data_IF_277365279281
#
_entry.id   IF_277365279281
#
_cell.length_a   1.000
_cell.length_b   1.000
_cell.length_c   1.000
_cell.angle_alpha   90.00
_cell.angle_beta   90.00
_cell.angle_gamma   90.00
#
_symmetry.space_group_name_H-M   'P 1'
#
loop_
_entity.id
_entity.type
_entity.pdbx_description
1 polymer ?
#
# COMPACT_ATOMS: atom_id res chain seq x y z
N UNK A 1 22.28 13.33 -0.97
CA UNK A 1 22.06 11.93 -1.36
C UNK A 1 20.47 11.99 -1.61
N UNK A 2 20.82 10.92 -2.82
CA UNK A 2 18.89 10.51 -3.46
C UNK A 2 18.49 9.82 -2.59
N UNK A 3 17.30 10.56 -1.96
CA UNK A 3 16.13 9.76 -0.71
C UNK A 3 15.88 8.45 -1.65
N UNK A 4 16.08 6.93 -0.70
CA UNK A 4 14.91 6.54 -1.52
C UNK A 4 13.64 6.69 -1.53
N UNK A 5 12.99 6.19 -2.24
CA UNK A 5 11.21 6.20 -1.90
C UNK A 5 10.74 5.57 -0.26
N UNK A 6 9.90 5.81 0.13
CA UNK A 6 9.59 5.32 1.18
C UNK A 6 8.45 3.96 1.17
N UNK A 7 8.36 2.67 1.42
CA UNK A 7 7.37 2.33 1.00
C UNK A 7 6.35 2.46 2.05
N UNK A 8 6.58 3.35 3.44
CA UNK A 8 6.03 3.20 4.45
C UNK A 8 5.15 3.97 4.89
N UNK A 9 4.19 4.94 4.69
CA UNK A 9 3.61 5.67 5.66
C UNK A 9 3.25 5.90 7.13
N UNK A 10 3.60 7.44 7.60
CA UNK A 10 3.37 7.42 8.99
C UNK A 10 2.17 7.97 9.48
N UNK A 11 1.37 7.39 10.16
CA UNK A 11 0.30 7.93 10.35
C UNK A 11 -0.30 9.22 11.51
N UNK A 12 0.08 10.13 10.63
CA UNK A 12 -0.22 11.73 11.27
C UNK A 12 -1.25 12.05 11.37
N UNK A 13 -2.27 11.06 12.15
CA UNK A 13 -3.70 11.65 12.74
C UNK A 13 -3.96 13.28 12.77
N UNK A 14 -4.98 13.62 12.98
CA UNK A 14 -5.24 15.21 13.72
C UNK A 14 -5.18 14.59 14.86
N UNK A 15 -4.46 15.93 15.23
CA UNK A 15 -4.33 16.03 17.21
C UNK A 15 -3.79 15.00 17.97
N UNK A 16 -3.08 13.85 16.93
CA UNK A 16 -2.38 12.66 17.42
C UNK A 16 -3.01 11.33 18.20
N UNK A 17 -4.54 11.56 17.76
CA UNK A 17 -5.37 10.92 18.15
C UNK A 17 -5.37 8.95 17.69
N UNK A 18 -5.69 8.59 18.59
CA UNK A 18 -6.07 6.87 18.03
C UNK A 18 -7.41 6.26 17.69
N UNK A 19 -7.26 5.45 17.05
CA UNK A 19 -9.20 4.65 16.79
C UNK A 19 -9.56 5.48 15.06
N UNK A 20 -8.38 6.20 14.58
CA UNK A 20 -8.88 7.36 13.57
C UNK A 20 -9.05 6.45 12.28
N UNK A 21 -9.66 6.75 11.14
CA UNK A 21 -10.44 6.57 10.00
C UNK A 21 -9.37 7.19 8.79
N UNK A 22 -8.80 6.45 8.30
CA UNK A 22 -7.55 6.96 7.31
C UNK A 22 -8.86 6.61 5.60
N UNK A 23 -8.11 7.69 4.76
CA UNK A 23 -8.91 7.89 3.51
C UNK A 23 -7.90 7.33 2.80
N UNK A 24 -8.57 5.82 1.70
CA UNK A 24 -7.77 5.69 0.68
C UNK A 24 -8.58 6.24 -0.60
N UNK A 25 -7.51 6.93 -1.40
CA UNK A 25 -8.17 7.39 -2.79
C UNK A 25 -7.48 6.33 -3.71
N UNK A 26 -7.58 5.68 -4.44
CA UNK A 26 -7.41 5.19 -5.57
C UNK A 26 -7.59 5.33 -7.17
N UNK A 27 -7.27 5.36 -8.22
CA UNK A 27 -7.29 5.73 -9.52
C UNK A 27 -6.27 4.37 -10.14
N UNK A 28 -7.52 3.66 -10.94
CA UNK A 28 -6.78 2.61 -11.98
C UNK A 28 -6.81 2.84 -13.29
N UNK A 29 -5.01 2.91 -13.79
CA UNK A 29 -5.24 2.80 -15.48
C UNK A 29 -4.52 1.63 -16.13
N UNK A 30 -4.40 0.41 -14.84
CA UNK A 30 -4.61 -0.83 -15.32
C UNK A 30 -5.56 -1.57 -15.94
N UNK A 31 -5.22 -2.69 -16.72
CA UNK A 31 -6.72 -3.52 -17.42
C UNK A 31 -6.85 -4.99 -16.27
N UNK A 32 -5.93 -5.21 -15.66
CA UNK A 32 -5.87 -6.23 -14.76
C UNK A 32 -7.03 -6.02 -13.28
N UNK A 33 -7.56 -7.18 -13.03
CA UNK A 33 -8.01 -6.78 -11.42
C UNK A 33 -7.17 -6.69 -10.28
N UNK A 34 -7.06 -5.42 -9.58
CA UNK A 34 -6.34 -5.37 -8.72
C UNK A 34 -7.10 -5.43 -7.35
N UNK A 35 -6.42 -5.64 -6.31
CA UNK A 35 -6.71 -5.14 -5.11
C UNK A 35 -5.20 -4.98 -4.41
N UNK A 36 -5.65 -3.78 -3.22
CA UNK A 36 -4.68 -3.35 -2.33
C UNK A 36 -4.81 -3.71 -0.74
N UNK A 37 -3.73 -4.07 -0.05
CA UNK A 37 -4.59 -4.37 1.76
C UNK A 37 -3.10 -3.73 1.93
N UNK A 38 -3.69 -2.99 3.51
CA UNK A 38 -2.83 -2.18 4.13
C UNK A 38 -1.99 -2.76 5.32
N UNK A 39 -1.10 -3.54 6.06
CA UNK A 39 -0.83 -3.39 7.36
C UNK A 39 0.25 -2.42 7.87
N UNK A 40 0.15 -3.03 9.27
CA UNK A 40 0.81 -2.23 10.11
C UNK A 40 2.21 -3.09 10.41
N UNK A 41 3.50 -2.20 9.89
CA UNK A 41 4.93 -2.82 10.13
C UNK A 41 5.57 -2.06 11.37
N UNK A 42 7.01 -2.79 12.22
CA UNK A 42 7.02 -2.16 13.41
C UNK A 42 8.36 -0.87 12.44
N UNK A 43 8.82 -1.33 11.61
CA UNK A 43 9.99 -0.04 11.26
C UNK A 43 10.13 0.07 9.49
N UNK A 44 10.60 1.30 9.33
CA UNK A 44 10.26 1.88 8.08
C UNK A 44 11.18 0.57 6.54
N UNK A 45 11.91 -0.42 7.27
CA UNK A 45 11.78 -1.76 6.59
C UNK A 45 10.91 -2.57 6.43
N UNK A 46 10.01 -2.70 6.86
CA UNK A 46 8.94 -3.33 7.03
C UNK A 46 8.71 -4.79 7.78
N UNK A 47 9.65 -4.48 8.75
CA UNK A 47 10.06 -5.47 9.54
C UNK A 47 8.53 -5.70 10.50
N UNK A 48 8.10 -7.12 10.70
CA UNK A 48 6.92 -7.53 11.62
C UNK A 48 7.47 -8.50 12.74
N UNK A 49 7.48 -8.02 14.15
CA UNK A 49 8.51 -8.66 14.74
C UNK A 49 9.90 -9.22 14.43
N UNK A 50 10.28 -10.51 14.41
CA UNK A 50 11.65 -10.73 13.52
C UNK A 50 11.88 -11.13 12.12
N UNK A 51 10.66 -10.98 11.53
CA UNK A 51 10.10 -11.31 10.38
C UNK A 51 10.69 -9.97 9.09
N UNK A 52 11.59 -9.95 7.89
CA UNK A 52 11.61 -9.37 7.51
C UNK A 52 11.02 -9.62 6.28
N UNK A 53 10.29 -8.50 5.49
CA UNK A 53 10.27 -9.11 3.84
C UNK A 53 10.57 -9.89 3.25
N UNK A 54 10.05 -10.58 2.88
CA UNK A 54 10.94 -12.32 1.89
C UNK A 54 10.71 -12.87 2.97
N UNK A 55 11.15 -13.23 4.31
CA UNK A 55 11.08 -14.37 5.10
C UNK A 55 9.90 -15.44 4.82
N UNK A 56 9.79 -16.48 5.49
CA UNK A 56 9.13 -17.46 5.25
C UNK A 56 7.88 -16.80 6.58
N UNK A 57 6.95 -16.87 6.38
CA UNK A 57 5.79 -16.22 7.88
C UNK A 57 5.95 -14.98 7.04
N UNK A 58 6.45 -14.43 6.54
CA UNK A 58 5.89 -12.93 6.13
C UNK A 58 4.09 -12.87 6.01
N UNK A 59 4.36 -13.19 4.72
CA UNK A 59 2.82 -12.82 4.38
C UNK A 59 1.71 -13.18 5.16
N UNK A 60 1.92 -14.03 6.28
CA UNK A 60 0.48 -14.46 7.22
C UNK A 60 0.70 -13.33 8.50
N UNK A 61 2.28 -12.84 8.52
CA UNK A 61 2.31 -11.69 9.86
C UNK A 61 1.87 -10.61 9.05
N UNK A 62 1.69 -10.42 7.84
CA UNK A 62 1.12 -9.02 7.23
C UNK A 62 -0.49 -9.28 7.73
N UNK A 63 -0.91 -10.45 7.11
CA UNK A 63 -2.25 -10.31 7.16
C UNK A 63 -2.78 -10.43 8.45
N UNK A 64 -2.35 -10.98 9.28
CA UNK A 64 -2.58 -10.68 11.05
C UNK A 64 -2.80 -9.51 11.68
N UNK A 65 -2.00 -8.24 10.72
CA UNK A 65 -1.61 -6.88 11.10
C UNK A 65 -2.10 -6.27 10.40
N UNK A 66 -2.91 -6.76 8.84
CA UNK A 66 -3.76 -5.99 8.46
C UNK A 66 -5.10 -4.87 8.95
N UNK A 67 -5.03 -3.74 8.01
CA UNK A 67 -6.14 -2.70 8.57
C UNK A 67 -7.77 -3.50 8.24
N UNK A 68 -8.56 -3.41 8.57
CA UNK A 68 -9.67 -3.65 7.95
C UNK A 68 -10.59 -2.22 7.64
N UNK A 69 -11.22 -2.38 6.85
CA UNK A 69 -11.90 -1.38 5.22
C UNK A 69 -13.23 -1.11 5.88
N UNK A 70 -13.64 -0.40 6.05
CA UNK A 70 -15.05 0.71 5.82
C UNK A 70 -16.15 -0.41 4.96
N UNK A 71 -15.49 -1.07 3.96
CA UNK A 71 -16.74 -2.27 3.31
C UNK A 71 -16.45 -3.30 3.48
N UNK A 72 -15.52 -3.51 4.04
CA UNK A 72 -15.48 -4.97 5.14
C UNK A 72 -14.41 -5.40 4.62
N UNK A 73 -13.55 -6.41 5.65
CA UNK A 73 -12.41 -7.17 5.28
C UNK A 73 -11.37 -6.27 5.68
N UNK A 74 -10.04 -6.54 4.83
CA UNK A 74 -8.79 -6.25 4.87
C UNK A 74 -8.43 -6.02 3.54
N UNK A 75 -8.96 -5.98 2.19
CA UNK A 75 -8.87 -6.44 1.10
C UNK A 75 -9.84 -4.84 0.13
N UNK A 76 -9.21 -3.75 -0.28
CA UNK A 76 -9.80 -3.30 -1.57
C UNK A 76 -9.78 -3.17 -2.77
N UNK A 77 -11.12 -3.69 -3.12
CA UNK A 77 -10.76 -4.00 -4.91
C UNK A 77 -10.33 -2.69 -5.63
N UNK A 78 -9.53 -2.93 -6.59
CA UNK A 78 -9.49 -1.75 -7.21
C UNK A 78 -10.38 -1.29 -7.94
N UNK A 79 -10.76 0.04 -8.49
CA UNK A 79 -12.00 0.71 -9.14
C UNK A 79 -12.22 -0.03 -10.60
N UNK A 80 -11.23 -0.53 -11.30
CA UNK A 80 -11.12 -0.93 -12.85
C UNK A 80 -10.70 -0.04 -13.58
N UNK A 81 -10.50 -0.44 -14.85
CA UNK A 81 -9.86 0.58 -15.54
C UNK A 81 -10.23 1.83 -15.77
N UNK A 82 -9.61 2.88 -15.68
CA UNK A 82 -9.97 4.31 -15.83
C UNK A 82 -11.06 5.00 -14.88
N UNK A 83 -11.11 4.09 -13.53
CA UNK A 83 -12.16 4.80 -12.84
C UNK A 83 -11.32 5.11 -11.52
N UNK A 84 -11.99 5.91 -10.46
CA UNK A 84 -11.52 5.81 -9.01
C UNK A 84 -12.32 5.23 -8.13
N UNK A 85 -12.23 4.99 -6.62
CA UNK A 85 -12.74 4.65 -5.84
C UNK A 85 -12.35 5.40 -4.59
N UNK A 86 -12.74 5.28 -3.24
CA UNK A 86 -12.66 6.00 -2.13
C UNK A 86 -13.17 5.19 -0.95
N UNK A 87 -12.36 4.49 -0.34
CA UNK A 87 -12.83 3.36 1.45
C UNK A 87 -11.89 4.11 2.01
N UNK A 88 -12.64 3.62 3.61
CA UNK A 88 -12.22 3.85 4.30
C UNK A 88 -10.85 2.92 5.16
N UNK A 89 -9.62 2.95 6.01
CA UNK A 89 -9.02 1.99 6.89
C UNK A 89 -9.72 2.48 8.25
N UNK A 90 -9.95 1.41 9.30
CA UNK A 90 -10.42 2.01 10.31
C UNK A 90 -9.20 1.29 11.42
N UNK A 91 -9.33 2.08 12.78
CA UNK A 91 -8.75 1.37 13.55
C UNK A 91 -7.30 2.29 13.46
N UNK A 92 -6.96 3.73 12.94
CA UNK A 92 -5.40 4.23 12.40
C UNK A 92 -5.33 4.12 13.92
N UNK A 93 -4.25 4.04 14.46
CA UNK A 93 -3.06 5.16 15.83
C UNK A 93 -2.39 5.98 15.27
N UNK A 94 -2.27 6.82 15.89
CA UNK A 94 -1.15 7.77 15.69
C UNK A 94 -0.01 7.26 15.60
N UNK A 95 1.06 7.59 14.91
CA UNK A 95 1.77 7.08 15.13
C UNK A 95 2.70 5.34 14.10
N UNK A 96 1.73 5.01 13.83
CA UNK A 96 1.51 3.58 13.31
C UNK A 96 2.21 3.82 11.95
N UNK A 97 3.29 2.67 11.52
CA UNK A 97 3.55 2.43 10.10
C UNK A 97 3.08 1.70 9.59
N UNK A 98 2.25 2.07 7.86
CA UNK A 98 1.65 1.76 7.53
C UNK A 98 2.03 1.40 6.15
N UNK A 99 2.10 0.15 5.56
CA UNK A 99 2.45 -0.36 4.28
C UNK A 99 1.37 -1.37 3.43
N UNK A 100 1.80 -1.20 2.37
CA UNK A 100 0.96 -2.10 1.50
C UNK A 100 1.39 -3.49 0.42
N UNK A 101 0.50 -4.08 0.44
CA UNK A 101 0.77 -5.52 -0.87
C UNK A 101 0.01 -4.83 -1.64
N UNK A 102 -0.22 -5.10 -3.52
CA UNK A 102 -0.59 -5.46 -4.05
C UNK A 102 -1.00 -6.70 -4.29
N UNK A 103 -2.30 -7.16 -4.99
CA UNK A 103 -3.00 -8.49 -5.40
C UNK A 103 -3.25 -8.39 -6.66
N UNK A 104 -2.76 -8.93 -7.74
CA UNK A 104 -2.92 -9.03 -8.77
C UNK A 104 -3.61 -10.29 -9.35
N UNK A 105 -5.25 -10.33 -9.35
CA UNK A 105 -6.25 -10.92 -9.32
C UNK A 105 -6.21 -11.46 -10.72
N UNK A 106 -5.73 -11.00 -11.55
CA UNK A 106 -5.72 -11.86 -13.30
C UNK A 106 -4.73 -12.65 -12.79
N UNK A 107 -3.65 -12.67 -12.40
CA UNK A 107 -2.20 -12.74 -12.87
C UNK A 107 -1.99 -14.24 -11.37
N UNK A 108 -2.74 -13.76 -10.39
CA UNK A 108 -2.68 -14.13 -8.72
C UNK A 108 -1.55 -13.88 -8.53
N UNK A 109 -0.69 -12.97 -8.75
CA UNK A 109 0.51 -12.67 -8.17
C UNK A 109 0.39 -11.66 -7.15
N UNK A 110 1.13 -11.45 -6.00
CA UNK A 110 0.99 -10.15 -5.19
C UNK A 110 2.72 -9.92 -5.02
N UNK A 111 2.36 -8.86 -5.12
CA UNK A 111 3.53 -8.03 -5.11
C UNK A 111 3.36 -7.29 -3.36
N UNK A 112 4.87 -6.70 -2.97
CA UNK A 112 4.91 -6.01 -2.07
C UNK A 112 5.31 -4.55 -2.06
N UNK A 113 5.67 -4.09 -1.03
CA UNK A 113 5.68 -2.50 -1.37
C UNK A 113 7.46 -2.86 -1.35
N UNK A 114 7.81 -3.40 0.15
CA UNK A 114 9.28 -3.69 -0.19
C UNK A 114 9.79 -4.63 -0.63
N UNK A 115 10.74 -4.03 -1.89
CA UNK A 115 11.19 -5.07 -2.87
C UNK A 115 11.84 -6.25 -2.84
N UNK A 116 12.61 -6.64 -1.77
CA UNK A 116 13.04 -7.60 -1.41
C UNK A 116 12.32 -8.99 -1.39
N UNK A 117 10.94 -8.49 -0.68
CA UNK A 117 9.55 -9.53 -0.99
C UNK A 117 9.42 -9.75 -2.15
N UNK A 118 10.00 -9.41 -3.17
CA UNK A 118 9.51 -9.53 -4.60
C UNK A 118 10.06 -10.23 -5.48
N UNK A 119 10.33 -10.65 -7.01
CA UNK A 119 10.84 -11.31 -7.85
C UNK A 119 12.07 -10.85 -7.93
N UNK A 120 12.96 -11.46 -8.61
CA UNK A 120 14.37 -11.32 -8.95
C UNK A 120 14.41 -11.42 -10.66
N UNK A 121 14.98 -10.17 -11.44
CA UNK A 121 15.68 -10.10 -12.50
C UNK A 121 17.14 -9.87 -12.59
N UNK A 122 17.72 -10.71 -13.03
CA UNK A 122 19.22 -10.58 -13.12
C UNK A 122 20.46 -10.12 -11.70
N UNK A 123 19.63 -10.90 -10.75
CA UNK A 123 19.99 -11.26 -9.08
C UNK A 123 19.56 -9.95 -8.50
N UNK A 124 18.52 -9.31 -8.78
CA UNK A 124 18.12 -8.24 -8.30
C UNK A 124 16.73 -7.98 -8.04
N UNK A 125 16.29 -8.01 -6.74
CA UNK A 125 14.76 -7.41 -6.31
C UNK A 125 14.23 -6.44 -7.00
N UNK A 126 12.66 -6.78 -7.70
CA UNK A 126 11.89 -5.76 -8.43
C UNK A 126 11.46 -5.35 -7.61
N UNK A 127 11.29 -3.56 -8.20
CA UNK A 127 10.69 -2.75 -7.00
C UNK A 127 9.51 -2.33 -7.76
N UNK A 128 7.76 -2.44 -7.35
CA UNK A 128 6.79 -2.61 -7.94
C UNK A 128 6.05 -1.09 -7.73
N UNK A 129 6.77 -0.21 -6.51
CA UNK A 129 6.00 0.83 -5.67
C UNK A 129 6.89 1.87 -6.07
N UNK A 130 6.27 2.88 -6.43
CA UNK A 130 6.98 4.35 -6.42
C UNK A 130 5.92 5.04 -5.52
N UNK A 131 6.61 6.12 -4.69
CA UNK A 131 6.63 6.99 -3.85
C UNK A 131 6.53 8.04 -4.28
N UNK A 132 5.46 8.77 -4.86
CA UNK A 132 5.12 10.18 -6.04
C UNK A 132 5.49 11.47 -4.89
N UNK A 133 5.57 11.23 -3.14
CA UNK A 133 5.44 12.29 -2.08
C UNK A 133 4.27 12.42 -1.39
N UNK A 134 3.87 12.78 -0.22
CA UNK A 134 2.58 13.47 0.25
C UNK A 134 1.65 12.09 0.19
N UNK A 135 2.14 10.55 0.53
CA UNK A 135 1.51 9.67 0.49
C UNK A 135 0.55 9.41 -0.74
N UNK A 136 1.53 9.16 -1.67
CA UNK A 136 0.68 9.15 -2.77
C UNK A 136 1.78 8.17 -3.58
N UNK A 137 1.28 6.96 -3.97
CA UNK A 137 2.05 5.93 -4.40
C UNK A 137 1.68 5.08 -5.66
N UNK A 138 2.22 4.74 -6.81
CA UNK A 138 2.11 4.17 -7.58
C UNK A 138 2.60 3.21 -7.96
N UNK A 139 1.30 1.90 -8.78
CA UNK A 139 2.54 0.26 -8.42
C UNK A 139 2.58 0.15 -10.00
N UNK A 140 3.55 -0.97 -10.61
CA UNK A 140 2.95 -1.71 -11.27
C UNK A 140 2.51 -3.31 -11.30
N UNK A 141 2.04 -3.51 -12.05
CA UNK A 141 1.04 -4.92 -11.54
C UNK A 141 1.99 -6.62 -12.42
N UNK A 142 3.01 -6.08 -13.00
CA UNK A 142 3.42 -7.06 -13.91
C UNK A 142 4.60 -7.89 -13.71
N UNK A 143 4.78 -8.82 -13.37
CA UNK A 143 6.60 -9.35 -13.63
C UNK A 143 7.38 -9.28 -14.01
N UNK A 144 8.31 -8.37 -13.10
CA UNK A 144 9.60 -7.84 -13.83
C UNK A 144 10.09 -6.61 -14.03
N UNK A 145 8.39 -5.75 -13.51
CA UNK A 145 8.55 -4.43 -13.85
C UNK A 145 7.89 -3.73 -14.96
N UNK A 146 7.35 -4.25 -15.56
CA UNK A 146 6.62 -3.68 -17.49
C UNK A 146 7.23 -2.92 -17.44
N UNK A 147 6.93 -1.79 -17.97
CA UNK A 147 7.08 -0.28 -18.67
C UNK A 147 7.60 0.56 -17.29
N UNK A 148 7.76 0.16 -16.34
CA UNK A 148 7.88 1.02 -15.53
C UNK A 148 7.55 2.64 -15.22
N UNK A 149 6.52 2.40 -15.47
CA UNK A 149 5.26 4.17 -15.17
C UNK A 149 4.85 4.21 -13.97
N UNK A 150 4.81 2.96 -13.36
CA UNK A 150 4.53 2.96 -12.23
C UNK A 150 2.89 3.65 -11.91
N UNK A 151 1.94 3.45 -12.46
CA UNK A 151 0.72 4.08 -12.53
C UNK A 151 -0.50 3.51 -12.84
N UNK A 152 -0.39 1.96 -12.70
CA UNK A 152 -1.17 0.91 -12.88
C UNK A 152 -2.59 0.62 -12.02
N UNK A 153 -2.29 1.28 -10.72
CA UNK A 153 -2.50 1.46 -9.27
C UNK A 153 -2.24 3.01 -9.24
N UNK A 154 -2.78 4.12 -8.85
CA UNK A 154 -2.38 4.70 -7.92
C UNK A 154 -3.36 4.73 -6.81
N UNK A 155 -2.38 5.18 -5.69
CA UNK A 155 -2.87 5.19 -4.22
C UNK A 155 -2.19 6.46 -3.77
N UNK A 156 -3.47 6.75 -2.98
CA UNK A 156 -3.75 8.12 -2.32
C UNK A 156 -4.09 7.43 -0.59
N UNK A 157 -3.19 7.91 0.30
CA UNK A 157 -3.81 7.85 1.71
C UNK A 157 -3.38 8.98 2.94
N UNK A 158 -4.74 9.49 3.47
CA UNK A 158 -5.27 10.74 4.08
C UNK A 158 -5.44 10.19 5.50
N UNK A 159 -4.42 10.52 6.00
CA UNK A 159 -4.76 10.33 7.42
C UNK A 159 -5.91 11.88 8.21
N UNK A 160 -5.87 12.15 7.69
CA UNK A 160 -6.27 13.55 8.37
C UNK A 160 -7.85 14.12 7.87
N UNK A 161 -8.34 13.58 6.96
CA UNK A 161 -9.50 13.82 5.95
C UNK A 161 -10.83 13.34 6.81
N UNK A 162 -10.70 12.06 7.38
CA UNK A 162 -11.87 11.52 7.90
C UNK A 162 -12.59 12.72 8.98
N UNK A 163 -11.51 13.50 9.03
CA UNK A 163 -12.31 14.93 10.02
C UNK A 163 -13.54 15.69 8.88
N UNK A 164 -13.57 15.27 8.28
CA UNK A 164 -14.57 16.09 6.96
C UNK A 164 -13.63 16.81 5.51
N UNK A 165 -12.23 16.94 6.30
CA UNK A 165 -11.30 17.07 4.98
C UNK A 165 -11.32 16.69 3.85
N UNK A 166 -11.68 17.29 2.66
CA UNK A 166 -11.70 16.46 1.52
C UNK A 166 -10.26 16.48 0.74
N UNK A 167 -9.54 15.65 -0.08
CA UNK A 167 -8.36 16.12 -1.02
C UNK A 167 -8.73 17.64 -2.01
N UNK A 168 -7.53 18.39 -1.53
CA UNK A 168 -7.67 19.47 -2.39
C UNK A 168 -7.49 18.99 -4.12
N UNK A 169 -8.25 19.35 -4.55
CA UNK A 169 -7.90 19.32 -5.51
C UNK A 169 -7.65 20.70 -6.70
#
# INVERSE_FOLDING_TARGET
GVRRARAVAVAETAGGANDQQAIVRLRQNGEDSLSVSFYRVDDLSGKIGALNPGDAGYAAAAQGRAYHVTTGGTAINGPGYGNYAQVGLVNVDAGDLVAMKLTNNTSGTVFWAFSQANETVDGRHVGHLWNYGLNTWGWEDTLGGGDRDFNDLLVGLDFTSAAGHGWLV
#
